data_IF_058069101268
#
_entry.id   IF_058069101268
#
_cell.length_a   1.000
_cell.length_b   1.000
_cell.length_c   1.000
_cell.angle_alpha   90.00
_cell.angle_beta   90.00
_cell.angle_gamma   90.00
#
_symmetry.space_group_name_H-M   'P 1'
#
loop_
_entity.id
_entity.type
_entity.pdbx_description
1 polymer ?
#
# COMPACT_ATOMS: atom_id res chain seq x y z
N UNK A 1 -25.96 7.39 -1.82
CA UNK A 1 -24.97 6.84 -0.70
C UNK A 1 -23.89 7.77 -1.28
N UNK A 2 -23.55 8.48 0.18
CA UNK A 2 -23.01 9.68 0.46
C UNK A 2 -21.55 9.90 0.40
N UNK A 3 -20.50 10.02 -0.69
CA UNK A 3 -19.40 10.61 -0.61
C UNK A 3 -19.06 11.82 0.36
N UNK A 4 -18.40 12.43 1.32
CA UNK A 4 -18.34 13.56 1.70
C UNK A 4 -18.40 14.89 1.22
N UNK A 5 -19.11 16.09 0.74
CA UNK A 5 -19.11 16.98 -0.10
C UNK A 5 -17.02 17.75 0.13
N UNK A 6 -16.32 17.81 0.71
CA UNK A 6 -15.27 17.99 1.44
C UNK A 6 -14.21 17.24 0.22
N UNK A 7 -14.64 15.47 0.46
CA UNK A 7 -14.11 14.64 -0.12
C UNK A 7 -13.84 14.47 -2.03
N UNK A 8 -15.12 15.11 -2.69
CA UNK A 8 -15.72 15.67 -3.99
C UNK A 8 -14.59 16.31 -4.30
N UNK A 9 -15.07 17.85 -3.61
CA UNK A 9 -14.00 19.04 -3.92
C UNK A 9 -12.59 18.80 -3.93
N UNK A 10 -11.99 18.07 -2.84
CA UNK A 10 -10.16 17.43 -2.86
C UNK A 10 -9.86 16.78 -3.83
N UNK A 11 -11.15 15.40 -4.53
CA UNK A 11 -10.77 14.90 -5.34
C UNK A 11 -10.64 15.34 -6.94
N UNK A 12 -11.68 16.19 -7.09
CA UNK A 12 -11.19 17.13 -7.95
C UNK A 12 -10.30 18.22 -8.47
N UNK A 13 -9.92 19.03 -6.98
CA UNK A 13 -8.79 19.47 -7.06
C UNK A 13 -7.54 18.60 -7.25
N UNK A 14 -7.37 17.73 -6.48
CA UNK A 14 -6.11 16.94 -6.92
C UNK A 14 -5.93 16.10 -8.00
N UNK A 15 -6.98 15.78 -8.67
CA UNK A 15 -6.91 15.35 -10.37
C UNK A 15 -7.29 16.58 -11.11
N UNK A 16 -7.27 16.90 -10.88
CA UNK A 16 -7.23 18.48 -12.08
C UNK A 16 -6.82 19.26 -12.12
N UNK A 17 -5.59 19.59 -11.00
CA UNK A 17 -4.59 20.42 -11.40
C UNK A 17 -3.46 19.49 -10.38
N UNK A 18 -2.15 19.22 -10.65
CA UNK A 18 -1.26 18.08 -9.83
C UNK A 18 -0.40 19.31 -9.30
N UNK A 19 -0.23 20.53 -9.80
CA UNK A 19 0.70 21.48 -9.30
C UNK A 19 0.02 22.58 -8.30
N UNK A 20 -0.95 22.50 -8.08
CA UNK A 20 -1.64 23.46 -6.91
C UNK A 20 -1.32 22.29 -5.21
N UNK A 21 -0.96 21.00 -5.03
CA UNK A 21 -0.77 20.36 -4.16
C UNK A 21 1.01 20.77 -3.56
N UNK A 22 1.95 21.44 -4.53
CA UNK A 22 3.44 22.15 -4.17
C UNK A 22 3.44 22.87 -3.34
N UNK A 23 2.16 23.99 -3.43
CA UNK A 23 2.23 25.27 -2.35
C UNK A 23 2.36 24.91 -0.75
N UNK A 24 2.90 24.99 0.14
CA UNK A 24 3.09 25.15 1.48
C UNK A 24 1.35 26.44 2.06
N UNK A 25 0.53 25.52 3.08
CA UNK A 25 -0.70 25.91 2.92
C UNK A 25 -0.28 27.38 4.31
N UNK A 26 -0.35 28.76 2.94
CA UNK A 26 -0.35 30.18 3.57
C UNK A 26 -1.58 30.98 2.92
N UNK A 27 -2.53 31.30 2.96
CA UNK A 27 -3.25 32.33 2.27
C UNK A 27 -4.17 31.72 1.52
N UNK A 28 -5.47 31.45 2.51
CA UNK A 28 -7.09 32.00 2.11
C UNK A 28 -7.32 33.19 1.53
N UNK A 29 -8.04 32.88 0.55
CA UNK A 29 -8.69 34.14 0.43
C UNK A 29 -8.51 34.63 -1.04
N UNK A 30 -9.74 34.15 -2.33
CA UNK A 30 -10.32 35.03 -3.06
C UNK A 30 -11.01 34.51 -4.11
N UNK A 31 -12.35 34.71 -4.32
CA UNK A 31 -13.61 33.98 -4.74
C UNK A 31 -13.65 34.50 -6.21
N UNK A 32 -14.11 33.93 -7.17
CA UNK A 32 -14.57 34.04 -8.61
C UNK A 32 -14.74 32.66 -8.85
N UNK A 33 -16.25 33.01 -9.40
CA UNK A 33 -17.47 32.41 -9.87
C UNK A 33 -16.80 32.10 -11.54
N UNK A 34 -17.18 31.14 -12.29
CA UNK A 34 -17.53 31.11 -13.65
C UNK A 34 -18.75 29.88 -14.00
N UNK A 35 -18.78 30.74 -15.21
CA UNK A 35 -20.55 30.64 -15.84
C UNK A 35 -20.40 29.64 -17.06
N UNK A 36 -22.03 29.28 -17.16
CA UNK A 36 -22.24 27.64 -17.84
C UNK A 36 -21.61 27.69 -19.34
N UNK A 37 -21.36 26.85 -19.66
CA UNK A 37 -22.12 25.85 -20.94
C UNK A 37 -22.14 24.41 -20.84
N UNK A 38 -22.65 24.75 -22.30
CA UNK A 38 -24.18 23.64 -22.15
C UNK A 38 -23.91 22.37 -22.74
N UNK A 39 -24.95 21.37 -22.55
CA UNK A 39 -24.49 19.53 -23.34
C UNK A 39 -24.78 19.15 -24.14
N UNK A 40 -23.90 18.49 -25.02
CA UNK A 40 -25.05 18.14 -26.36
C UNK A 40 -24.11 16.16 -25.91
N UNK A 41 -24.96 15.49 -25.45
CA UNK A 41 -25.70 13.97 -25.99
C UNK A 41 -25.68 12.90 -26.68
N UNK A 42 -24.62 11.85 -27.06
CA UNK A 42 -25.14 10.85 -27.97
C UNK A 42 -25.12 9.16 -27.71
N UNK A 43 -26.32 8.76 -27.72
CA UNK A 43 -26.47 7.48 -27.18
C UNK A 43 -26.56 6.59 -28.21
N UNK A 44 -25.48 5.21 -28.29
CA UNK A 44 -26.04 3.57 -28.83
C UNK A 44 -25.59 2.72 -28.29
N UNK A 45 -26.13 1.56 -28.01
CA UNK A 45 -25.83 0.41 -27.24
C UNK A 45 -25.31 -0.31 -28.51
N UNK A 46 -24.85 -1.54 -27.96
CA UNK A 46 -25.20 -2.89 -28.77
C UNK A 46 -24.87 -4.19 -27.71
N UNK A 47 -25.34 -5.14 -27.12
CA UNK A 47 -24.67 -6.44 -26.35
C UNK A 47 -24.17 -7.07 -27.13
N UNK A 48 -23.14 -8.16 -26.53
CA UNK A 48 -23.10 -8.99 -26.98
C UNK A 48 -22.44 -9.98 -25.43
N UNK A 49 -23.13 -11.34 -24.99
CA UNK A 49 -23.23 -12.11 -23.83
C UNK A 49 -22.58 -13.49 -24.16
N UNK A 50 -21.15 -13.37 -23.92
CA UNK A 50 -20.26 -14.51 -23.52
C UNK A 50 -20.11 -14.82 -22.46
N UNK A 51 -20.74 -15.97 -21.81
CA UNK A 51 -19.79 -16.24 -20.55
C UNK A 51 -19.01 -17.25 -20.60
N UNK A 52 -17.51 -17.70 -19.34
CA UNK A 52 -16.83 -18.40 -19.61
C UNK A 52 -16.68 -18.56 -17.88
N UNK A 53 -16.31 -20.23 -17.71
CA UNK A 53 -16.29 -20.43 -16.08
C UNK A 53 -14.49 -20.23 -16.24
N UNK A 54 -14.21 -20.79 -15.21
CA UNK A 54 -12.88 -21.12 -14.71
C UNK A 54 -12.60 -21.46 -12.96
N UNK A 55 -12.02 -22.20 -12.89
CA UNK A 55 -12.03 -23.14 -11.18
C UNK A 55 -10.20 -22.90 -10.81
N UNK A 56 -10.20 -22.57 -9.70
CA UNK A 56 -9.11 -22.87 -8.67
C UNK A 56 -7.97 -22.95 -9.06
N UNK A 57 -6.98 -22.24 -8.43
CA UNK A 57 -5.24 -22.32 -8.43
C UNK A 57 -5.19 -21.27 -7.32
N UNK A 58 -3.61 -21.50 -6.38
CA UNK A 58 -3.46 -20.17 -5.26
C UNK A 58 -2.38 -19.53 -6.25
N UNK A 59 -2.38 -18.15 -6.08
CA UNK A 59 -1.24 -17.10 -6.79
C UNK A 59 0.14 -17.30 -6.56
N UNK A 60 1.23 -17.80 -7.09
CA UNK A 60 2.45 -17.73 -7.01
C UNK A 60 3.55 -16.28 -7.38
N UNK A 61 4.30 -15.84 -6.64
CA UNK A 61 4.56 -14.73 -6.80
C UNK A 61 5.39 -13.96 -7.66
N UNK A 62 5.32 -12.33 -7.85
CA UNK A 62 6.05 -11.76 -8.40
C UNK A 62 7.08 -11.36 -7.96
N UNK A 63 8.52 -11.42 -7.84
CA UNK A 63 9.68 -10.99 -7.87
C UNK A 63 10.30 -9.49 -8.83
N UNK A 64 10.33 -8.29 -8.18
CA UNK A 64 10.70 -7.25 -8.93
C UNK A 64 12.13 -6.96 -9.17
N UNK A 65 12.24 -7.64 -11.21
CA UNK A 65 13.80 -6.95 -11.49
C UNK A 65 13.65 -5.90 -11.23
N UNK A 66 14.98 -4.96 -10.88
CA UNK A 66 15.14 -3.99 -10.65
C UNK A 66 16.24 -3.52 -12.25
N UNK A 67 15.66 -3.20 -12.97
CA UNK A 67 17.05 -3.19 -14.37
C UNK A 67 18.03 -2.01 -14.01
N UNK A 68 19.21 -2.14 -13.68
CA UNK A 68 20.87 -1.36 -13.23
C UNK A 68 21.32 -1.24 -14.88
N UNK A 69 21.40 -0.03 -14.96
CA UNK A 69 22.37 0.48 -16.33
C UNK A 69 23.55 0.58 -16.15
N UNK A 70 24.73 -0.22 -16.28
CA UNK A 70 26.06 -0.83 -16.59
C UNK A 70 26.86 0.77 -16.74
N UNK A 71 27.73 0.78 -16.49
CA UNK A 71 29.01 1.36 -16.74
C UNK A 71 30.54 1.83 -15.84
N UNK A 72 31.12 1.15 -15.76
CA UNK A 72 32.64 1.64 -14.56
C UNK A 72 33.33 2.67 -14.24
N UNK A 73 34.35 3.25 -13.47
CA UNK A 73 35.71 2.25 -13.70
C UNK A 73 36.66 2.31 -12.28
N UNK A 74 37.70 1.65 -12.66
CA UNK A 74 38.75 1.26 -12.13
C UNK A 74 38.84 1.54 -10.24
N UNK A 75 39.34 0.46 -10.06
CA UNK A 75 40.34 0.74 -8.41
C UNK A 75 41.47 1.15 -8.56
N UNK A 76 42.48 1.70 -7.80
CA UNK A 76 43.21 0.82 -6.50
C UNK A 76 42.94 1.53 -5.00
N UNK A 77 43.82 1.33 -4.05
CA UNK A 77 44.15 -0.53 -3.80
C UNK A 77 44.26 -0.70 -2.21
N UNK A 78 43.96 -2.44 -1.96
CA UNK A 78 44.50 -2.94 -0.51
C UNK A 78 44.92 -2.20 0.62
N UNK A 79 44.22 -1.95 1.97
CA UNK A 79 44.40 -2.06 2.85
C UNK A 79 44.57 -3.38 3.39
N UNK A 80 44.99 -4.20 4.42
CA UNK A 80 44.75 -5.14 5.05
C UNK A 80 44.38 -4.11 6.40
N UNK A 81 43.24 -4.83 7.01
CA UNK A 81 42.66 -4.71 8.38
C UNK A 81 42.14 -5.68 8.65
N UNK A 82 43.06 -6.31 9.99
CA UNK A 82 42.80 -7.57 10.15
C UNK A 82 41.86 -7.18 11.97
N UNK A 83 40.38 -7.52 11.36
CA UNK A 83 39.73 -7.28 12.51
C UNK A 83 39.26 -8.68 13.33
N UNK A 84 40.17 -8.16 14.69
CA UNK A 84 39.89 -9.78 15.88
C UNK A 84 39.05 -9.90 15.66
N UNK A 85 38.37 -11.17 15.90
CA UNK A 85 37.38 -12.56 16.27
C UNK A 85 36.99 -11.52 18.04
N UNK A 86 35.68 -11.64 17.87
CA UNK A 86 35.41 -10.48 19.64
C UNK A 86 34.77 -12.05 20.49
N UNK A 87 35.87 -12.14 20.96
CA UNK A 87 35.73 -13.68 22.28
C UNK A 87 34.47 -13.43 23.25
N UNK A 88 33.45 -14.33 23.74
CA UNK A 88 32.14 -14.22 23.95
C UNK A 88 31.56 -13.21 25.63
N UNK A 89 31.23 -12.04 24.66
CA UNK A 89 30.32 -10.65 25.00
C UNK A 89 29.46 -11.49 26.88
N UNK A 90 30.51 -10.97 27.65
CA UNK A 90 29.01 -9.98 28.55
C UNK A 90 28.11 -9.46 28.02
N UNK A 91 27.18 -9.06 28.40
CA UNK A 91 25.94 -8.50 27.82
C UNK A 91 25.60 -7.66 28.64
N UNK A 92 25.44 -6.00 27.97
CA UNK A 92 25.26 -4.66 29.03
C UNK A 92 24.02 -5.08 29.61
N UNK A 93 23.54 -4.19 30.41
CA UNK A 93 22.05 -4.20 30.75
C UNK A 93 21.56 -3.50 29.93
N UNK A 94 21.97 -2.61 28.88
CA UNK A 94 20.95 -1.98 27.95
C UNK A 94 20.26 -3.52 27.11
N UNK A 95 21.01 -4.23 26.39
CA UNK A 95 21.45 -5.40 25.38
C UNK A 95 20.12 -6.90 26.49
N UNK A 96 20.09 -6.68 27.66
CA UNK A 96 19.00 -7.31 28.46
C UNK A 96 17.83 -6.84 28.26
N UNK A 97 17.43 -5.52 28.36
CA UNK A 97 16.36 -5.44 28.27
C UNK A 97 15.84 -4.90 26.92
N UNK A 98 16.70 -4.88 25.70
CA UNK A 98 16.67 -5.07 24.33
C UNK A 98 15.78 -6.36 24.28
N UNK A 99 16.25 -7.40 24.43
CA UNK A 99 15.88 -8.52 24.10
C UNK A 99 14.65 -8.62 24.74
N UNK A 100 14.17 -8.34 25.65
CA UNK A 100 13.09 -8.82 26.54
C UNK A 100 11.53 -7.69 25.50
N UNK A 101 12.58 -6.88 24.75
CA UNK A 101 11.54 -5.84 23.50
C UNK A 101 11.12 -6.49 22.62
N UNK A 102 9.78 -6.50 22.05
CA UNK A 102 9.07 -6.69 20.50
C UNK A 102 9.66 -5.54 19.63
N UNK A 103 9.53 -5.67 18.40
CA UNK A 103 9.00 -4.82 17.55
C UNK A 103 8.38 -4.03 17.76
N UNK A 104 7.01 -4.38 18.09
CA UNK A 104 5.75 -3.67 18.65
C UNK A 104 5.95 -1.86 19.73
N UNK A 105 6.64 -2.40 20.72
CA UNK A 105 7.09 -1.67 21.97
C UNK A 105 7.68 -0.82 20.84
N UNK A 106 8.39 -1.03 20.40
CA UNK A 106 9.38 0.08 19.89
C UNK A 106 9.47 0.51 18.67
N UNK A 107 7.92 0.06 18.20
CA UNK A 107 7.51 1.23 17.13
C UNK A 107 6.36 2.19 17.74
N UNK A 108 6.02 1.93 18.79
CA UNK A 108 5.18 2.74 19.61
C UNK A 108 5.69 3.08 20.40
N UNK A 109 7.02 3.30 20.82
CA UNK A 109 8.00 3.93 21.65
C UNK A 109 7.73 5.60 21.24
N UNK A 110 7.13 5.86 21.75
CA UNK A 110 7.16 7.54 21.42
C UNK A 110 8.82 8.29 21.81
N UNK A 111 8.94 7.93 23.12
CA UNK A 111 9.92 8.45 23.37
C UNK A 111 11.01 8.50 22.73
N UNK A 112 11.29 7.62 21.86
CA UNK A 112 12.17 7.48 20.65
C UNK A 112 11.88 8.66 19.73
N UNK A 113 13.42 8.94 19.07
CA UNK A 113 12.93 9.16 17.94
C UNK A 113 13.22 8.40 16.57
N UNK A 114 12.50 9.11 15.43
CA UNK A 114 12.23 7.52 14.29
C UNK A 114 13.63 6.94 14.02
N UNK A 115 14.59 7.90 14.28
CA UNK A 115 15.98 7.47 13.63
C UNK A 115 16.48 6.30 15.08
N UNK A 116 15.81 6.87 16.42
CA UNK A 116 16.31 6.28 17.20
C UNK A 116 15.73 4.66 17.35
N UNK A 117 14.51 4.74 16.95
CA UNK A 117 13.82 3.43 16.83
C UNK A 117 14.04 2.68 15.90
N UNK A 118 14.37 3.62 14.70
CA UNK A 118 15.02 2.29 13.57
C UNK A 118 16.32 1.24 13.61
N UNK A 119 17.55 2.14 14.84
CA UNK A 119 18.70 1.66 15.22
C UNK A 119 18.23 0.99 16.16
N UNK A 120 17.26 1.10 16.91
CA UNK A 120 16.72 -0.13 17.90
C UNK A 120 16.11 -1.78 16.90
N UNK A 121 15.48 -0.90 16.30
CA UNK A 121 14.56 -2.20 15.22
C UNK A 121 15.96 -3.47 14.70
N UNK A 122 16.73 -2.75 14.04
CA UNK A 122 17.91 -3.42 13.58
C UNK A 122 18.80 -3.84 14.58
N UNK A 123 19.47 -3.45 15.28
CA UNK A 123 19.78 -4.37 17.05
C UNK A 123 19.14 -5.64 17.06
N UNK A 124 17.75 -5.25 17.41
CA UNK A 124 16.92 -6.18 17.58
C UNK A 124 16.60 -7.19 16.59
N UNK A 125 16.63 -6.92 15.58
CA UNK A 125 16.33 -7.79 14.41
C UNK A 125 17.48 -8.91 14.25
N UNK A 126 18.79 -8.10 14.57
CA UNK A 126 20.48 -8.96 14.63
C UNK A 126 19.93 -9.78 15.66
N UNK A 127 19.78 -9.65 17.09
CA UNK A 127 19.74 -9.77 18.05
C UNK A 127 18.25 -11.59 17.78
N UNK A 128 17.83 -11.28 17.54
CA UNK A 128 16.37 -12.22 17.01
C UNK A 128 16.71 -13.69 16.13
N UNK A 129 18.09 -13.14 14.85
CA UNK A 129 18.25 -13.65 14.29
C UNK A 129 19.18 -14.55 14.91
N UNK A 130 20.20 -14.24 15.57
CA UNK A 130 21.01 -15.17 16.27
C UNK A 130 20.55 -16.15 17.01
N UNK A 131 19.50 -15.57 17.80
CA UNK A 131 18.85 -16.31 19.15
C UNK A 131 18.55 -17.47 18.00
N UNK A 132 17.31 -17.44 17.10
CA UNK A 132 16.98 -18.51 16.17
C UNK A 132 17.64 -19.60 15.49
N UNK A 133 18.58 -18.57 15.12
CA UNK A 133 20.18 -19.82 14.60
C UNK A 133 20.52 -20.56 15.27
N UNK A 134 21.01 -20.10 16.51
CA UNK A 134 21.59 -21.27 18.02
C UNK A 134 20.25 -22.44 18.05
N UNK A 135 19.18 -22.10 18.21
CA UNK A 135 18.35 -23.02 18.51
C UNK A 135 18.02 -24.55 16.58
N UNK A 136 18.43 -24.21 15.85
CA UNK A 136 18.58 -24.54 14.62
C UNK A 136 19.97 -25.74 14.27
N UNK A 137 21.30 -25.36 15.31
CA UNK A 137 22.03 -26.66 14.85
C UNK A 137 22.27 -27.91 15.84
N UNK A 138 20.44 -28.08 15.90
CA UNK A 138 20.25 -30.25 16.71
C UNK A 138 20.20 -30.76 15.94
N UNK A 139 19.81 -30.17 14.35
CA UNK A 139 19.41 -31.67 13.15
C UNK A 139 19.87 -31.47 12.02
N UNK A 140 21.45 -31.45 11.75
CA UNK A 140 22.10 -31.55 10.34
C UNK A 140 21.16 -33.10 9.86
N UNK A 141 20.82 -33.12 9.35
CA UNK A 141 20.06 -34.27 8.56
C UNK A 141 21.53 -34.02 6.95
N UNK A 142 22.09 -34.92 6.68
CA UNK A 142 22.73 -34.59 5.66
C UNK A 142 21.95 -35.31 4.40
N UNK A 143 21.60 -33.99 3.90
CA UNK A 143 20.68 -34.39 2.43
C UNK A 143 20.70 -32.82 1.86
N UNK A 144 21.81 -33.39 0.46
CA UNK A 144 21.75 -32.24 -0.16
C UNK A 144 20.66 -31.61 -0.73
N UNK A 145 21.00 -29.98 -0.64
CA UNK A 145 20.73 -29.03 -2.02
C UNK A 145 21.23 -27.62 -1.89
N UNK A 146 21.38 -27.70 -2.33
CA UNK A 146 22.20 -26.01 -3.11
C UNK A 146 21.69 -25.00 -2.85
N UNK A 147 20.33 -24.86 -2.36
CA UNK A 147 19.62 -24.06 -2.40
C UNK A 147 19.71 -23.32 -1.01
N UNK A 148 19.94 -21.76 -1.03
CA UNK A 148 20.27 -20.92 0.15
C UNK A 148 19.11 -21.32 1.20
N UNK A 149 19.32 -21.61 2.52
CA UNK A 149 18.54 -21.78 3.42
C UNK A 149 18.02 -20.88 3.99
N UNK A 150 16.75 -20.34 4.24
CA UNK A 150 16.28 -19.26 5.05
C UNK A 150 16.50 -18.70 6.64
N UNK A 151 16.88 -17.23 6.59
CA UNK A 151 17.11 -16.92 7.79
C UNK A 151 16.44 -17.28 8.63
N UNK A 152 16.86 -18.09 9.85
CA UNK A 152 15.92 -18.23 11.06
C UNK A 152 15.06 -17.18 11.88
N UNK A 153 13.80 -17.29 11.86
CA UNK A 153 13.41 -16.31 12.62
C UNK A 153 13.50 -14.94 12.04
N UNK A 154 14.06 -14.52 11.11
CA UNK A 154 14.00 -13.09 10.13
C UNK A 154 12.45 -13.25 9.29
N UNK A 155 11.53 -13.76 8.97
CA UNK A 155 10.10 -13.58 8.66
C UNK A 155 9.34 -13.77 9.71
N UNK A 156 9.37 -14.25 10.41
CA UNK A 156 8.46 -14.09 11.97
C UNK A 156 9.20 -12.27 12.56
N UNK A 157 10.04 -11.91 12.60
CA UNK A 157 10.26 -10.75 12.90
C UNK A 157 9.90 -9.65 11.81
N UNK A 158 9.64 -10.06 10.60
CA UNK A 158 9.42 -9.15 9.50
C UNK A 158 8.34 -8.80 9.83
N UNK A 159 7.42 -10.08 9.39
CA UNK A 159 6.20 -10.08 9.91
C UNK A 159 5.29 -9.33 10.62
N UNK A 160 5.98 -9.44 11.88
CA UNK A 160 5.53 -9.15 13.19
C UNK A 160 5.89 -7.31 13.14
N UNK A 161 6.84 -6.73 12.86
CA UNK A 161 7.15 -5.79 12.67
C UNK A 161 6.31 -5.09 11.21
N UNK A 162 6.00 -5.73 10.31
CA UNK A 162 5.14 -4.66 9.52
C UNK A 162 3.51 -4.92 9.41
N UNK A 163 3.23 -5.65 10.39
CA UNK A 163 1.45 -5.84 10.71
C UNK A 163 1.58 -4.66 11.93
N UNK A 164 2.43 -4.36 12.96
CA UNK A 164 2.57 -3.10 13.92
C UNK A 164 2.46 -1.80 12.98
N UNK A 165 3.69 -1.78 11.93
CA UNK A 165 3.75 -0.51 11.54
C UNK A 165 2.36 0.11 10.69
N UNK A 166 1.83 -1.17 10.21
CA UNK A 166 0.20 -1.01 9.50
C UNK A 166 -1.01 -1.02 10.17
N UNK A 167 -1.22 -1.45 11.31
CA UNK A 167 -1.84 -1.31 12.40
C UNK A 167 -1.96 0.29 13.31
N UNK A 168 -0.50 0.63 13.42
CA UNK A 168 -0.77 2.00 14.12
C UNK A 168 -0.97 3.01 12.34
N UNK A 169 -0.80 2.59 11.60
CA UNK A 169 -1.40 3.54 10.26
C UNK A 169 -2.70 3.68 10.24
N UNK A 170 -3.45 2.73 10.41
CA UNK A 170 -4.98 2.28 10.68
C UNK A 170 -5.84 2.84 11.87
N UNK A 171 -4.90 2.87 12.84
CA UNK A 171 -5.86 3.46 14.20
C UNK A 171 -5.82 4.94 14.10
N UNK A 172 -4.80 5.73 13.46
CA UNK A 172 -4.97 7.59 13.50
C UNK A 172 -4.07 8.10 12.54
N UNK A 173 -4.27 8.63 11.57
CA UNK A 173 -3.60 9.51 10.75
C UNK A 173 -2.36 10.58 11.43
N UNK A 174 -2.54 10.77 12.78
CA UNK A 174 -1.45 11.51 12.99
C UNK A 174 -0.46 10.96 13.62
N UNK A 175 -0.26 9.55 13.05
CA UNK A 175 0.90 8.35 13.25
C UNK A 175 2.07 8.43 12.07
N UNK A 176 1.50 9.01 10.53
CA UNK A 176 1.46 8.83 9.36
C UNK A 176 2.97 9.51 9.50
N UNK A 177 3.41 10.41 9.80
CA UNK A 177 4.33 11.51 9.77
C UNK A 177 5.76 10.54 10.00
N UNK A 178 5.49 10.44 11.47
CA UNK A 178 6.07 9.35 12.17
C UNK A 178 6.55 8.08 11.84
N UNK A 179 5.50 7.41 10.59
CA UNK A 179 6.12 5.97 10.03
C UNK A 179 6.62 6.13 8.76
N UNK A 180 6.51 7.00 8.18
CA UNK A 180 7.44 7.61 7.27
C UNK A 180 8.91 8.22 7.13
N UNK A 181 8.82 8.58 8.16
CA UNK A 181 10.16 9.04 9.31
C UNK A 181 10.71 7.90 9.34
N UNK A 182 10.37 6.94 10.15
CA UNK A 182 11.16 5.85 10.65
C UNK A 182 11.28 4.75 9.21
N UNK A 183 10.47 4.56 8.33
CA UNK A 183 10.41 4.34 6.99
C UNK A 183 11.63 4.50 6.45
N UNK A 184 12.01 5.88 6.27
CA UNK A 184 13.17 6.93 5.56
C UNK A 184 14.41 6.55 6.62
N UNK A 185 14.25 6.18 7.62
CA UNK A 185 15.58 6.13 8.58
C UNK A 185 15.62 4.78 7.86
N UNK A 186 14.56 3.62 8.01
CA UNK A 186 15.56 2.36 7.79
C UNK A 186 15.70 1.92 6.45
N UNK A 187 15.58 2.45 5.35
CA UNK A 187 15.77 2.80 4.41
C UNK A 187 17.45 3.60 4.48
N UNK A 188 17.59 4.90 4.80
CA UNK A 188 18.99 5.89 4.75
C UNK A 188 20.28 4.72 5.90
N UNK A 189 19.52 3.78 6.68
CA UNK A 189 20.79 2.41 7.32
C UNK A 189 20.78 1.45 6.73
N UNK A 190 21.99 2.01 5.42
CA UNK A 190 22.62 1.24 4.66
C UNK A 190 23.54 0.56 5.37
N UNK A 191 23.47 -1.09 5.45
CA UNK A 191 24.53 -1.47 6.13
C UNK A 191 25.31 -3.24 5.33
N UNK A 192 25.85 -3.31 5.12
CA UNK A 192 26.24 -4.21 4.92
C UNK A 192 25.95 -5.56 4.22
N UNK A 193 25.85 -6.49 3.38
CA UNK A 193 25.08 -7.36 2.99
C UNK A 193 25.35 -8.39 3.99
N UNK A 194 24.16 -8.35 5.13
CA UNK A 194 23.67 -9.64 5.96
C UNK A 194 22.98 -10.49 4.95
N UNK A 195 23.81 -12.31 5.07
CA UNK A 195 23.05 -12.89 4.38
C UNK A 195 22.15 -13.55 4.51
N UNK A 196 21.12 -12.62 4.72
CA UNK A 196 19.52 -13.10 5.12
C UNK A 196 18.78 -12.87 3.96
N UNK A 197 17.85 -14.05 4.20
CA UNK A 197 17.13 -14.38 3.35
C UNK A 197 15.77 -15.09 3.64
N UNK A 198 14.61 -14.49 2.86
CA UNK A 198 13.30 -15.37 3.35
C UNK A 198 12.37 -15.81 1.87
N UNK A 199 12.16 -16.55 2.26
CA UNK A 199 11.63 -17.77 1.03
C UNK A 199 12.78 -17.96 -0.25
N UNK A 200 13.88 -18.05 -0.02
CA UNK A 200 14.90 -18.35 -0.95
C UNK A 200 15.71 -16.55 -1.16
N UNK A 201 14.84 -15.66 -1.20
CA UNK A 201 15.27 -14.08 -1.78
C UNK A 201 15.92 -13.40 -0.88
N UNK A 202 16.77 -12.55 -1.17
CA UNK A 202 17.88 -11.85 -0.19
C UNK A 202 16.71 -10.92 0.40
N UNK A 203 17.16 -10.50 1.91
CA UNK A 203 16.05 -9.84 2.79
C UNK A 203 16.97 -9.05 3.39
N UNK A 204 16.37 -7.61 3.27
CA UNK A 204 16.86 -6.92 4.35
C UNK A 204 15.91 -5.45 5.04
N UNK A 205 15.77 -5.07 5.81
CA UNK A 205 15.53 -3.67 6.33
C UNK A 205 15.16 -2.85 5.99
N UNK A 206 16.36 -2.41 5.15
CA UNK A 206 16.66 -1.26 4.42
C UNK A 206 15.71 -1.29 2.71
N UNK A 207 15.52 -2.53 2.53
CA UNK A 207 14.44 -2.84 1.33
C UNK A 207 13.32 -2.74 1.52
N UNK A 208 12.61 -2.86 2.90
CA UNK A 208 11.15 -2.94 3.66
C UNK A 208 10.87 -4.59 3.22
N UNK A 209 11.23 -5.43 2.78
CA UNK A 209 11.24 -6.76 2.38
C UNK A 209 10.15 -7.64 3.38
N UNK A 210 9.14 -8.17 3.17
CA UNK A 210 7.86 -8.37 3.17
C UNK A 210 6.92 -7.75 3.90
N UNK A 211 7.26 -5.94 3.59
CA UNK A 211 6.35 -4.91 3.81
C UNK A 211 5.24 -5.03 2.91
N UNK A 212 5.11 -5.34 1.72
CA UNK A 212 4.19 -5.32 0.32
C UNK A 212 3.01 -6.52 0.61
N UNK A 213 4.35 -7.92 0.87
CA UNK A 213 3.15 -9.12 1.70
C UNK A 213 2.21 -8.55 2.58
N UNK A 214 2.35 -7.75 3.72
CA UNK A 214 1.27 -7.30 4.71
C UNK A 214 0.83 -6.47 4.11
N UNK A 215 1.07 -5.56 3.33
CA UNK A 215 0.17 -4.63 3.37
C UNK A 215 -1.05 -4.99 2.32
N UNK A 216 -0.63 -6.04 1.00
CA UNK A 216 -1.51 -6.41 0.54
C UNK A 216 -2.84 -7.31 1.10
N UNK A 217 -2.45 -8.24 2.07
CA UNK A 217 -3.45 -8.58 3.23
C UNK A 217 -4.31 -7.87 3.50
N UNK A 218 -3.86 -6.71 4.09
CA UNK A 218 -5.06 -5.53 4.36
C UNK A 218 -5.87 -4.98 2.83
N UNK A 219 -5.19 -4.41 2.15
CA UNK A 219 -5.63 -4.02 1.21
C UNK A 219 -6.86 -4.85 -0.05
N UNK A 220 -6.49 -6.44 0.10
CA UNK A 220 -7.58 -7.08 -0.20
C UNK A 220 -9.44 -6.79 0.04
N UNK A 221 -9.60 -6.05 1.01
CA UNK A 221 -11.24 -6.08 1.96
C UNK A 221 -10.83 -5.00 3.01
N UNK A 222 -11.91 -4.22 3.64
CA UNK A 222 -11.86 -3.67 4.88
C UNK A 222 -11.85 -5.21 5.87
N UNK A 223 -11.17 -5.31 6.99
CA UNK A 223 -11.31 -6.46 8.17
C UNK A 223 -12.33 -5.70 9.06
N UNK A 224 -13.40 -6.39 9.67
CA UNK A 224 -14.73 -6.07 9.88
C UNK A 224 -14.23 -6.66 11.63
N UNK A 225 -14.20 -6.02 12.57
CA UNK A 225 -14.04 -6.81 13.76
C UNK A 225 -15.40 -6.53 14.59
N UNK A 226 -16.28 -7.09 15.36
CA UNK A 226 -17.26 -7.78 15.43
C UNK A 226 -17.41 -8.34 17.14
N UNK A 227 -17.05 -7.37 18.12
CA UNK A 227 -17.97 -8.43 19.76
C UNK A 227 -16.06 -8.95 19.96
N UNK A 228 -14.61 -8.17 19.31
CA UNK A 228 -13.80 -9.06 19.15
C UNK A 228 -13.14 -10.07 17.60
N UNK A 229 -14.47 -10.67 17.28
CA UNK A 229 -13.95 -11.49 16.29
C UNK A 229 -14.21 -10.98 14.93
N UNK A 230 -13.27 -11.71 13.83
CA UNK A 230 -13.97 -11.08 12.39
C UNK A 230 -15.01 -11.44 12.12
N UNK A 231 -15.92 -10.39 11.11
CA UNK A 231 -16.97 -10.33 11.37
C UNK A 231 -17.08 -10.71 9.33
N UNK A 232 -18.04 -11.81 9.13
CA UNK A 232 -18.18 -11.51 7.20
C UNK A 232 -18.89 -10.46 7.11
N UNK A 233 -18.14 -9.74 6.00
CA UNK A 233 -19.10 -9.08 5.25
C UNK A 233 -20.26 -9.57 4.41
N UNK A 234 -21.56 -9.16 4.39
CA UNK A 234 -22.90 -9.40 3.93
C UNK A 234 -23.36 -8.65 2.70
N UNK A 235 -23.85 -8.74 1.19
CA UNK A 235 -24.83 -7.51 0.81
C UNK A 235 -25.30 -6.66 1.81
N UNK A 236 -26.02 -7.23 2.83
CA UNK A 236 -26.52 -5.94 3.60
C UNK A 236 -26.10 -5.54 4.13
N UNK A 237 -24.41 -5.44 4.47
CA UNK A 237 -23.89 -4.72 5.14
C UNK A 237 -23.27 -3.77 3.88
N UNK A 238 -23.31 -3.67 2.85
CA UNK A 238 -22.51 -2.74 2.15
C UNK A 238 -22.89 -1.15 2.21
N UNK A 239 -24.14 -1.13 2.53
CA UNK A 239 -24.47 0.73 3.05
C UNK A 239 -23.66 1.12 4.35
N UNK A 240 -23.10 0.14 5.07
CA UNK A 240 -22.35 0.39 6.66
C UNK A 240 -21.19 1.03 6.33
N UNK A 241 -20.78 0.09 5.36
CA UNK A 241 -19.48 0.44 4.70
C UNK A 241 -19.32 1.68 3.65
N UNK A 242 -20.88 1.94 3.25
CA UNK A 242 -20.66 2.94 2.22
C UNK A 242 -20.96 4.40 2.98
N UNK A 243 -21.24 3.96 4.46
CA UNK A 243 -21.70 5.46 5.30
C UNK A 243 -20.55 6.11 6.23
N UNK A 244 -20.51 7.42 6.40
CA UNK A 244 -19.80 8.38 7.10
C UNK A 244 -20.57 8.10 8.98
N UNK A 245 -21.65 7.19 8.61
CA UNK A 245 -22.90 7.51 10.28
C UNK A 245 -22.12 7.12 11.55
N UNK A 246 -20.99 7.76 12.34
CA UNK A 246 -20.73 7.42 13.34
C UNK A 246 -21.58 7.15 14.28
N UNK A 247 -23.19 8.08 13.91
CA UNK A 247 -24.03 7.96 15.42
C UNK A 247 -24.54 6.83 15.11
N UNK A 248 -24.70 5.65 15.16
CA UNK A 248 -25.33 4.82 15.51
C UNK A 248 -24.93 3.67 16.83
N UNK A 249 -25.97 4.19 17.61
CA UNK A 249 -25.66 2.85 18.78
C UNK A 249 -25.23 1.75 18.90
N UNK A 250 -25.76 0.83 17.64
CA UNK A 250 -26.09 -0.48 17.53
C UNK A 250 -24.38 -1.21 17.34
N UNK A 251 -23.97 -1.52 18.19
CA UNK A 251 -22.44 -2.35 17.88
C UNK A 251 -21.41 -2.63 16.33
N UNK A 252 -22.76 -3.27 15.56
CA UNK A 252 -22.39 -3.91 14.83
C UNK A 252 -21.93 -2.44 13.61
N UNK A 253 -22.98 -1.17 13.51
CA UNK A 253 -22.60 0.06 12.81
C UNK A 253 -21.39 0.56 13.65
N UNK A 254 -20.63 0.28 14.35
CA UNK A 254 -19.28 0.75 15.13
C UNK A 254 -18.25 -0.12 14.45
N UNK A 255 -18.81 -1.55 14.18
CA UNK A 255 -17.48 -2.36 13.99
C UNK A 255 -17.17 -1.80 12.46
N UNK A 256 -18.45 -1.61 11.71
CA UNK A 256 -18.16 -1.15 9.86
C UNK A 256 -18.14 0.11 9.90
N UNK A 257 -18.29 1.24 10.47
CA UNK A 257 -17.93 2.27 10.70
C UNK A 257 -16.22 2.49 10.77
N UNK A 258 -15.80 1.93 11.90
CA UNK A 258 -14.92 1.71 12.48
C UNK A 258 -13.37 0.64 11.22
N UNK A 259 -14.03 -0.28 10.81
CA UNK A 259 -13.53 -0.76 9.80
C UNK A 259 -13.20 0.01 8.30
N UNK A 260 -14.33 0.99 8.12
CA UNK A 260 -14.13 1.81 6.61
C UNK A 260 -13.00 2.87 7.08
N UNK A 261 -12.94 3.42 7.85
CA UNK A 261 -11.93 4.17 8.65
C UNK A 261 -10.41 3.32 8.81
N UNK A 262 -10.90 2.71 9.44
CA UNK A 262 -9.07 1.91 9.15
C UNK A 262 -8.47 1.50 7.49
N UNK A 263 -9.38 0.91 7.04
CA UNK A 263 -9.21 1.04 5.60
C UNK A 263 -8.61 1.81 4.94
N UNK A 264 -9.73 3.17 5.04
CA UNK A 264 -9.06 4.09 4.01
C UNK A 264 -7.67 5.01 4.22
N UNK A 265 -7.19 4.99 6.19
CA UNK A 265 -6.30 5.56 6.29
C UNK A 265 -5.00 4.54 6.07
N UNK A 266 -5.41 3.20 6.01
CA UNK A 266 -4.13 2.63 4.98
C UNK A 266 -4.12 2.71 3.56
N UNK A 267 -4.78 3.15 3.18
CA UNK A 267 -4.86 3.56 1.50
C UNK A 267 -3.95 4.68 1.54
N UNK A 268 -4.36 5.85 2.45
CA UNK A 268 -3.82 7.10 2.56
C UNK A 268 -2.24 7.10 2.83
N UNK A 269 -1.84 6.10 4.11
CA UNK A 269 -0.40 5.59 4.23
C UNK A 269 0.38 5.27 2.92
N UNK A 270 -0.38 4.54 2.36
CA UNK A 270 0.52 3.64 1.26
C UNK A 270 0.53 4.85 0.32
N UNK A 271 -0.49 5.70 -0.05
CA UNK A 271 -0.02 6.47 -0.81
C UNK A 271 1.10 7.90 -0.84
N UNK A 272 1.40 8.40 0.57
CA UNK A 272 1.88 8.92 0.85
C UNK A 272 3.47 8.45 1.08
N UNK A 273 3.68 7.05 1.51
CA UNK A 273 4.67 6.03 1.15
C UNK A 273 5.05 5.97 -0.20
N UNK A 274 4.25 5.70 -1.32
CA UNK A 274 4.66 5.93 -2.37
C UNK A 274 5.42 7.17 -3.58
N UNK A 275 4.45 8.48 -2.61
CA UNK A 275 4.77 9.57 -3.40
C UNK A 275 6.04 10.30 -2.43
N UNK A 276 6.53 9.55 -1.03
CA UNK A 276 7.75 9.95 -0.17
C UNK A 276 8.48 9.07 -1.37
N UNK A 277 8.69 8.48 -1.83
CA UNK A 277 9.57 7.30 -3.04
C UNK A 277 10.12 5.86 -1.95
N UNK A 278 9.87 6.02 -0.89
CA UNK A 278 10.14 4.97 0.54
C UNK A 278 9.94 3.42 -0.20
N UNK A 279 8.29 3.34 -1.07
CA UNK A 279 8.47 2.38 -1.12
C UNK A 279 7.45 1.96 -2.67
N UNK A 280 8.11 1.40 -3.84
CA UNK A 280 7.39 1.28 -4.73
C UNK A 280 6.35 0.39 -4.81
N UNK A 281 5.02 0.40 -4.99
CA UNK A 281 3.59 0.49 -4.64
C UNK A 281 3.01 0.71 -5.87
N UNK A 282 3.58 1.42 -6.86
CA UNK A 282 2.67 1.64 -8.41
C UNK A 282 1.41 0.97 -8.73
N UNK A 283 1.43 -0.54 -8.71
CA UNK A 283 0.58 -2.15 -9.15
C UNK A 283 -0.78 -1.60 -7.62
N UNK A 284 -0.57 -1.43 -6.60
CA UNK A 284 -1.47 -0.82 -5.59
C UNK A 284 -2.60 0.02 -6.13
N UNK A 285 -1.36 1.10 -6.18
CA UNK A 285 -2.16 1.91 -6.41
C UNK A 285 -3.11 2.03 -8.25
N UNK A 286 -2.78 1.56 -8.88
CA UNK A 286 -3.25 0.91 -10.17
C UNK A 286 -4.24 -0.04 -9.88
N UNK A 287 -4.59 -1.03 -9.31
CA UNK A 287 -5.40 -1.81 -8.63
C UNK A 287 -6.46 -0.97 -8.16
N UNK A 288 -5.99 -0.16 -7.17
CA UNK A 288 -7.39 0.56 -6.54
C UNK A 288 -8.14 1.45 -7.36
N UNK A 289 -7.06 2.24 -8.14
CA UNK A 289 -7.84 2.78 -9.33
C UNK A 289 -8.81 1.67 -10.27
N UNK A 290 -8.33 1.29 -10.38
CA UNK A 290 -9.41 -0.38 -11.27
C UNK A 290 -10.50 -0.36 -11.03
N UNK A 291 -10.94 -0.92 -9.36
CA UNK A 291 -11.58 -1.18 -8.59
C UNK A 291 -12.45 -0.18 -8.87
N UNK A 292 -11.80 1.23 -8.40
CA UNK A 292 -12.48 2.37 -7.87
C UNK A 292 -13.34 2.96 -9.16
N UNK A 293 -12.48 2.75 -10.65
CA UNK A 293 -13.09 3.37 -11.45
C UNK A 293 -13.06 2.97 -13.26
N UNK A 294 -12.62 2.01 -12.92
CA UNK A 294 -13.02 1.02 -14.63
C UNK A 294 -13.59 0.25 -14.37
N UNK A 295 -14.57 -0.09 -13.12
CA UNK A 295 -15.72 -1.05 -13.43
C UNK A 295 -16.87 -0.44 -13.40
N UNK A 296 -18.46 -0.78 -14.08
CA UNK A 296 -19.33 -0.65 -14.05
C UNK A 296 -20.18 -0.63 -12.38
N UNK A 297 -20.89 0.20 -12.49
CA UNK A 297 -21.44 -0.41 -10.73
C UNK A 297 -22.02 -1.13 -10.28
N UNK A 298 -22.51 -1.93 -11.42
CA UNK A 298 -23.22 -3.55 -11.14
C UNK A 298 -21.90 -4.50 -10.92
N UNK A 299 -20.60 -4.22 -11.23
CA UNK A 299 -19.89 -4.98 -10.97
C UNK A 299 -19.61 -6.07 -10.06
N UNK A 300 -19.34 -7.34 -10.24
CA UNK A 300 -19.02 -8.48 -9.33
C UNK A 300 -18.09 -8.18 -8.36
N UNK A 301 -17.21 -7.22 -8.50
CA UNK A 301 -15.82 -6.34 -7.88
C UNK A 301 -16.24 -6.16 -6.58
N UNK A 302 -17.73 -5.66 -6.66
CA UNK A 302 -18.48 -5.05 -5.27
C UNK A 302 -19.22 -5.23 -4.16
N UNK A 303 -18.42 -6.95 -5.05
CA UNK A 303 -19.50 -8.17 -3.75
C UNK A 303 -18.81 -7.97 -2.42
N UNK A 304 -17.71 -7.49 -2.70
CA UNK A 304 -17.08 -7.52 -0.82
C UNK A 304 -16.93 -6.01 -0.31
N UNK A 305 -16.28 -5.41 -1.29
CA UNK A 305 -16.38 -4.14 -1.12
C UNK A 305 -16.85 -3.42 -1.49
N UNK A 306 -18.03 -1.93 -1.16
CA UNK A 306 -18.97 -1.42 -1.89
C UNK A 306 -18.19 -0.30 -2.94
N UNK A 307 -19.26 -0.38 -4.20
CA UNK A 307 -18.24 0.67 -5.06
C UNK A 307 -18.19 2.33 -4.17
N UNK A 308 -19.06 2.48 -4.09
CA UNK A 308 -18.72 3.82 -2.69
C UNK A 308 -17.34 3.70 -1.97
N UNK A 309 -16.90 2.72 -1.57
CA UNK A 309 -15.85 2.89 -0.81
C UNK A 309 -14.41 2.59 -1.51
N UNK A 310 -14.47 1.49 -3.13
CA UNK A 310 -13.74 1.44 -3.50
C UNK A 310 -13.34 2.68 -4.34
N UNK A 311 -13.67 3.69 -4.36
CA UNK A 311 -14.27 5.69 -4.89
C UNK A 311 -13.24 6.09 -3.85
N UNK A 312 -14.14 5.98 -2.83
CA UNK A 312 -13.04 6.78 -1.58
C UNK A 312 -11.34 6.47 -1.56
N UNK A 313 -11.33 5.04 -1.59
CA UNK A 313 -9.64 4.77 -2.18
C UNK A 313 -9.20 5.03 -2.80
N UNK A 314 -10.08 5.03 -3.81
CA UNK A 314 -8.99 5.56 -5.02
C UNK A 314 -8.87 7.15 -4.99
N UNK A 315 -9.96 7.46 -4.51
CA UNK A 315 -9.84 9.04 -4.32
C UNK A 315 -8.35 9.26 -3.16
N UNK A 316 -7.96 8.85 -2.34
CA UNK A 316 -7.05 8.37 -1.18
C UNK A 316 -5.44 8.74 -1.89
N UNK A 317 -5.67 7.52 -3.00
CA UNK A 317 -4.69 7.36 -3.98
C UNK A 317 -4.34 8.65 -4.57
N UNK A 318 -5.15 9.34 -5.40
CA UNK A 318 -4.99 10.30 -6.16
C UNK A 318 -5.05 11.47 -5.57
N UNK A 319 -5.30 11.71 -4.45
CA UNK A 319 -5.33 13.26 -3.86
C UNK A 319 -3.14 13.06 -3.24
N UNK A 320 -3.08 12.00 -2.23
CA UNK A 320 -1.73 12.11 -1.68
C UNK A 320 -0.43 11.65 -2.90
N UNK A 321 -0.67 10.42 -3.76
CA UNK A 321 0.43 9.96 -5.03
C UNK A 321 -0.41 10.17 -5.90
N UNK A 322 -1.23 11.23 -6.53
CA UNK A 322 -1.43 11.76 -7.63
C UNK A 322 -0.54 12.44 -8.58
N UNK A 323 0.29 12.80 -8.42
CA UNK A 323 1.50 13.60 -8.58
C UNK A 323 2.31 12.22 -9.57
N UNK A 324 2.86 11.31 -8.48
CA UNK A 324 3.69 10.52 -8.77
C UNK A 324 2.76 9.16 -9.82
N UNK A 325 1.47 9.04 -9.52
CA UNK A 325 0.53 8.58 -10.52
C UNK A 325 0.72 8.97 -12.22
N UNK A 326 0.86 10.39 -11.86
CA UNK A 326 0.80 10.81 -13.65
C UNK A 326 2.15 11.01 -13.67
N UNK A 327 2.72 10.86 -13.26
CA UNK A 327 4.80 10.88 -13.71
C UNK A 327 4.60 9.67 -13.97
N UNK A 328 3.92 8.24 -13.33
CA UNK A 328 4.15 6.78 -13.67
C UNK A 328 4.33 6.55 -14.77
N UNK A 329 5.10 5.62 -16.08
CA UNK A 329 5.24 5.46 -17.33
C UNK A 329 5.21 3.85 -17.07
N UNK A 330 4.66 2.75 -15.92
CA UNK A 330 5.61 1.48 -15.96
C UNK A 330 4.49 0.85 -16.43
N UNK A 331 4.44 -0.09 -17.56
CA UNK A 331 4.01 -1.10 -18.18
C UNK A 331 3.77 -2.76 -17.83
N UNK A 332 2.60 -2.62 -17.25
CA UNK A 332 2.41 -4.30 -16.07
C UNK A 332 1.93 -5.35 -16.85
N UNK A 333 2.11 -5.64 -18.65
CA UNK A 333 1.71 -6.26 -19.23
C UNK A 333 1.47 -6.48 -20.68
N UNK A 334 0.82 -7.00 -21.55
CA UNK A 334 1.15 -7.37 -22.44
C UNK A 334 0.67 -6.69 -23.43
N UNK A 335 -0.15 -5.66 -23.25
CA UNK A 335 -1.04 -4.69 -24.13
C UNK A 335 0.29 -3.42 -23.61
N UNK A 336 0.54 -2.54 -24.59
CA UNK A 336 1.87 -1.90 -24.34
C UNK A 336 3.47 -2.23 -24.08
N UNK A 337 3.70 -3.34 -24.12
CA UNK A 337 4.91 -4.40 -23.99
C UNK A 337 4.94 -5.47 -24.34
N UNK A 338 5.58 -6.15 -25.91
CA UNK A 338 5.19 -6.80 -26.87
C UNK A 338 6.11 -7.93 -26.20
N UNK A 339 7.21 -7.42 -25.28
CA UNK A 339 8.47 -7.90 -24.85
C UNK A 339 7.77 -9.05 -23.46
N UNK A 340 6.75 -8.58 -23.27
CA UNK A 340 6.20 -9.27 -21.26
C UNK A 340 6.20 -10.63 -21.53
N UNK A 341 6.74 -11.27 -20.72
CA UNK A 341 6.64 -12.57 -20.27
C UNK A 341 4.94 -13.29 -19.97
N UNK A 342 4.73 -13.97 -20.41
CA UNK A 342 3.90 -14.83 -20.74
C UNK A 342 3.17 -15.66 -19.26
N UNK A 343 4.07 -16.04 -18.59
CA UNK A 343 4.32 -16.48 -16.77
C UNK A 343 4.15 -15.15 -16.21
N UNK A 344 4.54 -14.12 -16.14
CA UNK A 344 3.71 -12.92 -15.62
C UNK A 344 3.08 -12.16 -15.17
N UNK A 345 1.67 -13.02 -15.67
CA UNK A 345 0.53 -12.35 -15.66
C UNK A 345 0.22 -11.42 -16.55
N UNK A 346 -0.88 -9.95 -16.02
CA UNK A 346 -1.42 -8.99 -16.78
C UNK A 346 -1.67 -8.09 -15.20
N UNK A 347 -0.79 -7.70 -14.24
CA UNK A 347 -0.74 -6.74 -13.15
C UNK A 347 -1.45 -5.66 -13.56
N UNK A 348 -0.86 -4.78 -14.48
CA UNK A 348 -1.37 -3.67 -15.31
C UNK A 348 -2.48 -3.62 -15.97
N UNK A 349 -3.37 -4.61 -16.30
CA UNK A 349 -4.46 -4.85 -16.69
C UNK A 349 -5.66 -3.80 -16.49
N UNK A 350 -6.00 -3.35 -17.18
CA UNK A 350 -7.55 -2.48 -17.21
C UNK A 350 -8.93 -3.01 -16.66
N UNK A 351 -9.63 -2.57 -15.88
CA UNK A 351 -11.26 -3.02 -15.89
C UNK A 351 -11.83 -2.91 -17.60
N UNK A 352 -12.98 -2.89 -17.20
CA UNK A 352 -13.60 -2.85 -18.18
C UNK A 352 -14.16 -1.62 -18.92
N UNK A 353 -14.06 -0.19 -18.63
CA UNK A 353 -14.02 0.49 -19.05
C UNK A 353 -11.84 0.87 -19.63
N UNK A 354 -11.02 0.20 -19.65
CA UNK A 354 -10.00 0.20 -20.21
C UNK A 354 -9.77 -0.62 -20.68
N UNK A 355 -9.29 -0.32 -22.27
CA UNK A 355 -8.59 -1.50 -23.06
C UNK A 355 -6.92 -0.92 -23.71
N UNK A 356 -6.61 0.16 -23.01
CA UNK A 356 -5.19 0.38 -23.81
C UNK A 356 -4.03 -0.21 -22.88
N UNK A 357 -2.75 0.25 -22.79
CA UNK A 357 -1.50 -0.20 -21.92
C UNK A 357 -2.01 -0.58 -20.61
N UNK A 358 -1.72 -1.99 -20.28
CA UNK A 358 -1.41 -2.83 -18.89
C UNK A 358 -0.48 -1.97 -18.15
N UNK A 359 -0.55 -0.52 -17.68
CA UNK A 359 -0.24 -0.08 -16.99
C UNK A 359 -0.51 1.43 -16.60
N UNK A 360 0.30 2.47 -16.53
CA UNK A 360 0.22 3.72 -16.68
C UNK A 360 0.30 4.35 -18.20
N UNK A 361 -0.53 5.12 -18.53
CA UNK A 361 -0.66 5.72 -19.65
C UNK A 361 -1.03 7.25 -19.53
N UNK A 362 -1.27 8.16 -20.67
CA UNK A 362 -2.21 9.23 -20.03
C UNK A 362 -4.09 9.46 -20.71
N UNK A 363 -3.90 8.26 -21.31
CA UNK A 363 -5.33 8.51 -21.94
C UNK A 363 -5.70 7.30 -20.30
N UNK A 364 -5.05 6.30 -19.78
CA UNK A 364 -6.09 5.56 -18.59
C UNK A 364 -5.96 6.78 -17.63
N UNK A 365 -5.29 7.72 -17.42
CA UNK A 365 -5.30 8.92 -16.42
C UNK A 365 -6.41 9.94 -16.81
N UNK A 366 -7.11 10.15 -18.12
CA UNK A 366 -7.89 10.81 -18.64
C UNK A 366 -8.78 10.29 -17.90
N UNK A 367 -8.99 8.56 -18.53
CA UNK A 367 -10.44 8.39 -18.05
C UNK A 367 -10.56 8.40 -16.56
N UNK A 368 -9.36 8.53 -15.36
CA UNK A 368 -9.87 8.70 -14.05
C UNK A 368 -10.59 9.78 -13.89
N UNK A 369 -10.06 10.25 -14.20
CA UNK A 369 -10.57 12.27 -14.41
C UNK A 369 -12.22 12.16 -14.53
N UNK A 370 -12.37 11.90 -15.90
CA UNK A 370 -13.63 12.02 -16.51
C UNK A 370 -14.35 10.77 -15.64
N UNK A 371 -14.40 9.68 -14.99
CA UNK A 371 -15.28 8.88 -14.21
C UNK A 371 -15.30 9.54 -12.99
N UNK A 372 -14.02 9.93 -12.33
CA UNK A 372 -14.84 11.30 -11.06
C UNK A 372 -15.33 12.57 -11.31
N UNK A 373 -15.47 12.75 -12.34
CA UNK A 373 -15.85 14.14 -12.32
C UNK A 373 -17.33 13.93 -12.94
N UNK A 374 -17.74 12.53 -13.35
CA UNK A 374 -18.93 11.93 -13.38
C UNK A 374 -19.55 11.21 -12.13
N UNK A 375 -19.06 10.46 -11.21
CA UNK A 375 -19.56 10.22 -10.05
C UNK A 375 -19.55 11.63 -9.10
N UNK A 376 -18.82 12.53 -9.23
CA UNK A 376 -19.34 13.73 -8.67
C UNK A 376 -20.29 14.52 -8.70
N UNK A 377 -20.78 14.35 -10.08
CA UNK A 377 -22.17 15.07 -11.11
C UNK A 377 -23.23 13.87 -10.32
N UNK A 378 -23.30 12.96 -10.60
CA UNK A 378 -24.47 12.16 -10.38
C UNK A 378 -24.35 12.17 -8.84
N UNK A 379 -23.56 12.49 -7.64
CA UNK A 379 -23.97 12.89 -6.37
C UNK A 379 -24.55 14.03 -5.95
N UNK A 380 -23.98 14.84 -6.93
CA UNK A 380 -24.52 16.33 -6.77
C UNK A 380 -26.10 16.55 -7.32
N UNK A 381 -26.22 15.66 -8.32
CA UNK A 381 -27.72 15.65 -9.25
C UNK A 381 -28.73 15.16 -8.23
N UNK A 382 -28.24 14.05 -7.29
CA UNK A 382 -29.05 13.47 -6.03
C UNK A 382 -29.22 14.29 -4.78
N UNK A 383 -28.62 15.45 -5.14
CA UNK A 383 -28.97 16.75 -3.87
C UNK A 383 -29.39 17.52 -4.22
N UNK A 384 -30.50 18.36 -5.41
CA UNK A 384 -31.32 19.32 -5.49
C UNK A 384 -31.68 20.21 -3.87
N UNK A 385 -31.25 20.85 -3.34
CA UNK A 385 -31.23 22.16 -2.37
C UNK A 385 -31.99 21.14 -1.35
N UNK A 386 -31.50 21.04 0.12
CA UNK A 386 -32.35 21.48 0.84
C UNK A 386 -31.24 22.39 2.03
N UNK A 387 -31.79 23.75 1.64
CA UNK A 387 -31.60 24.76 2.27
C UNK A 387 -33.54 25.25 2.18
N UNK A 388 -33.93 25.00 3.49
CA UNK A 388 -35.32 25.63 4.28
C UNK A 388 -35.02 25.52 5.09
#
# INVERSE_FOLDING_TARGET
MCLPPLLIFNLVLAIFNPLFLILPRQYAGHILRPSHITRSTFTTQLTSTIRSTHTGGPPKRYTYLSSDIDTPPRSPPTLHSSHTLRSPLNMSVSDKRLKDTSPQELVRDLSLSAIGTAARLRELCVLRVEEASKGTTGEATEGSSDTPTDTPGLEDFLTSLWTEVLAIAQEDEAYHARLLELLAELKAQSNESTPWRVWGSPAALHELSLFGAQARDLLNAPKVILDGKPARITAADAPLLASDHAAASAPRTRAFTAARRRWLLLHRFLARTWAAGLWPCADFALWTMRDGLEYPAGHATYSKTPRALCVEAAAEWAVYAGAAMHGCREVMGPNGNAGWPGNAGSPGRGGERWKGVDGYDAGRWRLWKETCGAIAMEEGAARPYRFT
#
